data_IF_708299117052
#
_entry.id   IF_708299117052
#
_cell.length_a   1.000
_cell.length_b   1.000
_cell.length_c   1.000
_cell.angle_alpha   90.00
_cell.angle_beta   90.00
_cell.angle_gamma   90.00
#
_symmetry.space_group_name_H-M   'P 1'
#
loop_
_entity.id
_entity.type
_entity.pdbx_description
1 polymer ?
#
# COMPACT_ATOMS: atom_id res chain seq x y z
N UNK A 1 -57.82 -23.28 17.84
CA UNK A 1 -56.48 -22.67 18.12
C UNK A 1 -55.25 -23.18 18.07
N UNK A 2 -54.89 -22.40 16.86
CA UNK A 2 -52.99 -22.37 16.59
C UNK A 2 -52.32 -23.38 16.46
N UNK A 3 -51.94 -23.27 14.80
CA UNK A 3 -51.09 -24.03 13.96
C UNK A 3 -49.97 -23.33 14.13
N UNK A 4 -49.19 -23.93 15.00
CA UNK A 4 -47.38 -23.64 14.94
C UNK A 4 -46.44 -23.86 13.92
N UNK A 5 -46.13 -23.03 12.93
CA UNK A 5 -45.24 -23.31 11.94
C UNK A 5 -44.01 -23.30 12.74
N UNK A 6 -43.04 -23.71 12.80
CA UNK A 6 -41.77 -23.87 13.15
C UNK A 6 -40.57 -23.53 11.57
N UNK A 7 -40.79 -21.86 11.13
CA UNK A 7 -39.47 -22.24 10.18
C UNK A 7 -38.49 -21.76 10.73
N UNK A 8 -37.66 -23.33 10.06
CA UNK A 8 -36.00 -22.89 10.84
C UNK A 8 -35.29 -22.48 9.88
N UNK A 9 -34.42 -21.34 10.09
CA UNK A 9 -33.98 -19.99 8.98
C UNK A 9 -32.83 -20.45 9.54
N UNK A 10 -31.57 -21.81 8.71
CA UNK A 10 -30.56 -22.03 8.30
C UNK A 10 -30.13 -20.65 7.66
N UNK A 11 -29.49 -19.76 9.12
CA UNK A 11 -28.29 -18.67 9.24
C UNK A 11 -27.28 -19.56 8.65
N UNK A 12 -26.97 -19.86 7.03
CA UNK A 12 -25.40 -19.63 6.97
C UNK A 12 -24.72 -18.40 7.34
N UNK A 13 -24.04 -18.05 8.26
CA UNK A 13 -23.01 -17.85 8.72
C UNK A 13 -21.61 -18.31 7.87
N UNK A 14 -21.24 -17.90 7.04
CA UNK A 14 -20.46 -17.67 6.25
C UNK A 14 -19.33 -16.85 6.94
N UNK A 15 -18.43 -17.78 7.99
CA UNK A 15 -17.37 -17.34 9.05
C UNK A 15 -16.28 -17.32 7.59
N UNK A 16 -16.35 -16.24 6.32
CA UNK A 16 -14.93 -16.03 6.64
C UNK A 16 -13.83 -16.13 7.20
N UNK A 17 -13.57 -17.28 8.01
CA UNK A 17 -12.02 -17.12 8.23
C UNK A 17 -10.99 -16.45 7.33
N UNK A 18 -11.04 -14.87 7.55
CA UNK A 18 -9.55 -14.45 6.84
C UNK A 18 -8.75 -15.09 7.35
N UNK A 19 -8.10 -16.13 6.68
CA UNK A 19 -6.72 -16.69 6.57
C UNK A 19 -5.86 -15.25 6.38
N UNK A 20 -5.84 -14.93 7.12
CA UNK A 20 -4.21 -14.28 7.24
C UNK A 20 -3.08 -14.33 6.39
N UNK A 21 -2.99 -15.11 5.48
CA UNK A 21 -1.98 -15.05 4.55
C UNK A 21 -1.50 -13.61 4.63
N UNK A 22 -0.39 -13.29 5.00
CA UNK A 22 0.35 -11.93 4.91
C UNK A 22 0.52 -11.57 3.05
N UNK A 23 -0.43 -11.58 2.97
CA UNK A 23 -0.56 -11.37 1.56
C UNK A 23 -0.18 -9.92 1.22
N UNK A 24 0.94 -9.65 0.47
CA UNK A 24 1.25 -8.32 -0.01
C UNK A 24 0.95 -7.54 -0.36
N UNK A 25 0.36 -6.89 0.13
CA UNK A 25 -0.92 -5.76 0.12
C UNK A 25 -1.10 -4.71 0.75
N UNK A 26 -1.92 -3.65 0.48
CA UNK A 26 -2.04 -2.28 1.31
C UNK A 26 -3.54 -2.33 1.96
N UNK A 27 -3.33 -2.46 3.34
CA UNK A 27 -5.70 -1.97 3.71
C UNK A 27 -5.86 -3.24 3.31
N UNK A 28 -5.78 -4.65 3.39
CA UNK A 28 -6.61 -5.71 2.57
C UNK A 28 -6.44 -5.42 1.06
N UNK A 29 -5.92 -5.02 0.43
CA UNK A 29 -6.25 -4.95 -1.05
C UNK A 29 -4.52 -5.54 -1.55
N UNK A 30 -4.55 -6.94 -2.24
CA UNK A 30 -3.51 -7.38 -2.82
C UNK A 30 -3.08 -6.60 -3.95
N UNK A 31 -1.85 -6.82 -3.81
CA UNK A 31 -0.90 -6.96 -4.85
C UNK A 31 -1.55 -7.52 -6.62
N UNK A 32 -1.49 -7.23 -7.20
CA UNK A 32 -1.92 -7.83 -8.28
C UNK A 32 -3.21 -7.83 -9.00
N UNK A 33 -3.84 -7.44 -7.75
CA UNK A 33 -5.80 -7.31 -8.54
C UNK A 33 -6.25 -6.30 -9.31
N UNK A 34 -7.13 -6.68 -9.80
CA UNK A 34 -8.10 -5.84 -11.30
C UNK A 34 -8.09 -4.25 -10.33
N UNK A 35 -7.92 -3.56 -11.37
CA UNK A 35 -8.42 -1.69 -11.26
C UNK A 35 -9.67 -1.92 -10.05
N UNK A 36 -11.04 -2.36 -10.58
CA UNK A 36 -12.34 -2.39 -10.11
C UNK A 36 -12.30 -2.69 -8.71
N UNK A 37 -11.64 -4.16 -8.31
CA UNK A 37 -10.95 -4.22 -7.25
C UNK A 37 -10.44 -3.56 -5.69
N UNK A 38 -9.28 -3.11 -6.88
CA UNK A 38 -8.11 -2.50 -6.25
C UNK A 38 -9.43 -1.22 -5.57
N UNK A 39 -9.82 -0.09 -6.82
CA UNK A 39 -10.38 0.75 -6.56
C UNK A 39 -11.65 0.95 -5.66
N UNK A 40 -12.09 -0.12 -5.35
CA UNK A 40 -13.39 -0.42 -3.94
C UNK A 40 -12.58 -0.90 -3.20
N UNK A 41 -11.58 -1.43 -2.94
CA UNK A 41 -10.96 -1.64 -1.38
C UNK A 41 -10.02 -0.30 -0.85
N UNK A 42 -9.23 0.14 -2.38
CA UNK A 42 -8.58 1.77 -1.00
C UNK A 42 -9.78 2.53 -1.36
N UNK A 43 -11.02 2.87 -1.68
CA UNK A 43 -12.21 3.71 -1.40
C UNK A 43 -12.54 3.36 0.04
N UNK A 44 -12.70 2.22 0.44
CA UNK A 44 -13.13 1.50 1.80
C UNK A 44 -11.86 2.02 2.11
N UNK A 45 -11.06 2.18 2.44
CA UNK A 45 -10.16 2.75 3.35
C UNK A 45 -9.75 3.82 3.52
N UNK A 46 -9.59 5.01 2.38
CA UNK A 46 -9.05 6.16 2.51
C UNK A 46 -10.40 7.25 1.65
N UNK A 47 -11.15 6.82 1.22
CA UNK A 47 -12.70 7.34 1.07
C UNK A 47 -12.36 7.54 -0.93
N UNK A 48 -12.97 8.79 -1.18
CA UNK A 48 -12.77 9.56 -2.72
C UNK A 48 -11.74 9.65 -2.99
N UNK A 49 -11.07 9.08 -4.21
CA UNK A 49 -9.68 9.99 -5.13
C UNK A 49 -9.85 11.01 -5.83
N UNK A 50 -8.84 11.96 -5.65
CA UNK A 50 -9.01 12.84 -6.65
C UNK A 50 -9.11 12.58 -8.44
N UNK A 51 -8.57 11.28 -8.39
CA UNK A 51 -8.33 10.80 -9.75
C UNK A 51 -8.40 9.31 -9.93
N UNK A 52 -9.17 8.60 -10.33
CA UNK A 52 -9.32 6.65 -10.43
C UNK A 52 -9.24 7.03 -12.47
N UNK A 53 -8.15 5.83 -12.50
CA UNK A 53 -8.61 5.32 -13.97
C UNK A 53 -7.26 4.08 -14.01
N UNK A 54 -7.64 3.28 -15.08
CA UNK A 54 -6.80 2.01 -14.70
C UNK A 54 -5.60 2.19 -15.62
N UNK A 55 -4.48 3.45 -15.20
CA UNK A 55 -3.34 3.49 -15.18
C UNK A 55 -2.98 3.84 -13.38
N UNK A 56 -3.66 5.11 -13.17
CA UNK A 56 -3.49 4.84 -11.78
C UNK A 56 -4.96 5.32 -10.74
N UNK A 57 -4.90 5.39 -9.50
CA UNK A 57 -5.62 5.86 -8.07
C UNK A 57 -4.93 7.04 -7.34
N UNK A 58 -5.47 7.76 -7.47
CA UNK A 58 -4.40 9.24 -6.89
C UNK A 58 -5.57 9.76 -5.84
N UNK A 59 -4.67 10.16 -4.44
CA UNK A 59 -5.22 10.82 -3.42
C UNK A 59 -4.06 12.43 -3.26
N UNK A 60 -4.72 13.32 -2.39
CA UNK A 60 -3.85 14.19 -1.78
C UNK A 60 -4.12 14.03 -0.04
N UNK A 61 -3.20 14.71 0.68
CA UNK A 61 -3.59 15.06 1.67
C UNK A 61 -4.30 13.79 2.71
N UNK A 62 -3.26 12.82 2.42
CA UNK A 62 -3.63 11.61 3.46
C UNK A 62 -2.94 11.70 4.70
N UNK A 63 -3.51 10.71 6.02
CA UNK A 63 -2.94 10.13 6.84
C UNK A 63 -2.26 8.41 6.57
N UNK A 64 -1.03 8.31 6.71
CA UNK A 64 -0.84 6.78 6.71
C UNK A 64 0.20 6.05 7.53
N UNK A 65 -0.16 5.54 8.08
CA UNK A 65 1.19 5.06 8.97
C UNK A 65 1.38 6.28 10.11
N UNK A 66 0.77 6.69 10.38
CA UNK A 66 1.04 8.22 11.68
C UNK A 66 1.80 9.20 11.03
N UNK A 67 1.87 9.19 9.49
CA UNK A 67 2.35 10.48 8.68
C UNK A 67 1.49 10.99 7.92
N UNK A 68 1.55 12.66 7.52
CA UNK A 68 0.78 12.81 6.56
C UNK A 68 1.69 12.65 5.32
N UNK A 69 1.06 12.84 4.00
CA UNK A 69 1.45 12.45 2.85
C UNK A 69 1.00 13.55 2.26
N UNK A 70 1.13 13.99 1.56
CA UNK A 70 0.68 15.11 -0.12
C UNK A 70 0.33 14.42 -1.14
N UNK A 71 0.61 13.45 -1.30
CA UNK A 71 0.03 12.49 -2.53
C UNK A 71 0.41 11.28 -2.02
N UNK A 72 -0.38 9.87 -2.69
CA UNK A 72 -0.56 8.62 -2.46
C UNK A 72 -1.06 8.78 -4.38
N UNK A 73 -0.53 7.19 -4.71
CA UNK A 73 -0.24 7.34 -5.97
C UNK A 73 -0.60 5.55 -6.31
N UNK A 74 -1.55 5.10 -6.36
CA UNK A 74 -1.79 3.59 -6.79
C UNK A 74 -1.89 3.22 -7.81
N UNK A 75 -1.13 2.39 -8.58
CA UNK A 75 -0.36 2.57 -9.65
C UNK A 75 -1.17 0.77 -10.28
N UNK A 76 -1.35 0.70 -11.58
CA UNK A 76 -1.60 -0.43 -12.25
C UNK A 76 -0.51 -0.65 -13.84
N UNK A 77 -0.30 -2.11 -13.95
CA UNK A 77 0.09 -2.35 -15.14
C UNK A 77 -0.86 -2.99 -15.75
N UNK A 78 -0.94 -2.77 -17.13
CA UNK A 78 -1.93 -2.96 -18.35
C UNK A 78 -0.94 -4.29 -19.28
N UNK A 79 -1.60 -5.37 -19.05
CA UNK A 79 -1.14 -6.48 -20.16
C UNK A 79 -1.77 -6.45 -21.87
N UNK A 80 -1.49 -6.99 -22.60
CA UNK A 80 -1.75 -6.82 -24.29
C UNK A 80 -3.15 -6.90 -24.46
N UNK A 81 -4.12 -7.56 -23.40
CA UNK A 81 -5.20 -7.86 -23.71
C UNK A 81 -6.39 -7.14 -23.12
N UNK A 82 -5.54 -5.78 -22.11
CA UNK A 82 -6.35 -4.98 -21.53
C UNK A 82 -6.59 -5.49 -20.23
N UNK A 83 -5.79 -6.11 -19.69
CA UNK A 83 -6.38 -6.65 -18.00
C UNK A 83 -5.14 -5.37 -17.64
N UNK A 84 -5.59 -5.66 -16.03
CA UNK A 84 -5.13 -4.33 -15.32
C UNK A 84 -4.57 -5.44 -14.26
N UNK A 85 -3.57 -4.61 -13.20
CA UNK A 85 -2.75 -5.47 -11.97
C UNK A 85 -2.63 -4.20 -11.40
N UNK A 86 -2.68 -4.01 -9.98
CA UNK A 86 -2.07 -3.39 -9.07
C UNK A 86 -0.84 -3.66 -8.97
N UNK A 87 0.10 -2.64 -9.02
CA UNK A 87 1.46 -2.82 -8.80
C UNK A 87 2.48 -2.29 -8.09
N UNK A 88 1.87 -0.85 -7.39
CA UNK A 88 2.87 -0.35 -6.59
C UNK A 88 1.65 0.94 -6.45
N UNK A 89 1.79 1.27 -4.87
CA UNK A 89 1.53 1.77 -3.84
C UNK A 89 2.58 2.55 -3.44
N UNK A 90 2.56 3.99 -3.91
CA UNK A 90 3.22 5.26 -3.45
C UNK A 90 3.07 6.11 -2.75
N UNK A 91 3.52 6.48 -1.40
CA UNK A 91 3.32 8.02 -0.72
C UNK A 91 4.57 8.76 -0.55
N UNK A 92 4.20 9.92 -0.99
CA UNK A 92 5.00 11.20 -1.17
C UNK A 92 4.39 12.14 -0.28
N UNK A 93 5.75 12.75 0.94
CA UNK A 93 5.01 13.41 1.96
C UNK A 93 5.55 14.98 1.41
N UNK A 94 4.90 16.08 1.33
CA UNK A 94 5.66 17.67 1.49
C UNK A 94 7.20 17.46 1.49
N UNK A 95 7.56 18.70 0.83
CA UNK A 95 8.83 18.78 1.03
C UNK A 95 9.19 19.80 2.63
N UNK A 96 10.33 19.12 3.25
CA UNK A 96 10.49 20.09 4.59
C UNK A 96 12.13 19.51 4.49
N UNK A 97 12.84 20.29 5.50
CA UNK A 97 14.29 19.93 5.85
C UNK A 97 14.96 18.79 5.62
N UNK A 98 15.90 18.41 5.51
CA UNK A 98 16.83 17.28 5.82
C UNK A 98 16.51 16.07 7.36
N UNK A 99 16.44 16.91 8.10
CA UNK A 99 16.38 16.78 9.71
C UNK A 99 15.01 15.80 9.89
N UNK A 100 13.95 17.04 9.44
CA UNK A 100 12.76 16.69 9.15
C UNK A 100 12.52 15.33 8.63
N UNK A 101 12.57 14.92 7.27
CA UNK A 101 12.78 14.02 6.68
C UNK A 101 13.27 12.46 6.64
N UNK A 102 14.69 12.85 7.49
CA UNK A 102 15.28 11.92 8.38
C UNK A 102 14.37 10.99 9.62
N UNK A 103 13.74 12.34 10.55
CA UNK A 103 12.81 12.05 11.11
C UNK A 103 11.80 11.04 11.05
N UNK A 104 11.09 11.83 9.81
CA UNK A 104 9.93 11.10 9.36
C UNK A 104 10.01 9.59 8.66
N UNK A 105 10.90 9.15 7.86
CA UNK A 105 11.61 7.89 7.66
C UNK A 105 11.69 6.80 8.37
N UNK A 106 12.56 7.44 9.88
CA UNK A 106 12.46 6.43 11.33
C UNK A 106 11.38 6.27 11.95
N UNK A 107 10.60 6.66 11.73
CA UNK A 107 8.85 7.12 12.04
C UNK A 107 8.39 5.59 11.47
N UNK A 108 8.47 5.95 10.12
CA UNK A 108 7.94 4.81 9.43
C UNK A 108 8.32 3.40 9.16
N UNK A 109 10.20 3.68 9.43
CA UNK A 109 10.47 1.94 9.22
C UNK A 109 10.09 1.40 10.92
N UNK A 110 10.45 2.48 11.63
CA UNK A 110 9.62 1.66 12.85
C UNK A 110 8.14 1.11 13.25
N UNK A 111 7.26 1.77 12.50
CA UNK A 111 5.94 1.52 12.04
C UNK A 111 6.08 0.29 11.13
N UNK A 112 6.60 0.09 9.96
CA UNK A 112 6.75 -0.86 9.10
C UNK A 112 7.11 -2.26 9.56
N UNK A 113 8.21 -2.17 10.70
CA UNK A 113 9.08 -3.39 11.36
C UNK A 113 8.09 -3.45 11.97
N UNK A 114 6.63 -3.31 12.60
CA UNK A 114 5.71 -3.90 13.62
C UNK A 114 5.13 -4.53 12.50
N UNK A 115 4.41 -3.91 11.44
CA UNK A 115 3.32 -4.63 10.19
C UNK A 115 4.50 -6.02 9.94
N UNK A 116 6.04 -5.62 9.28
CA UNK A 116 6.73 -6.74 8.54
C UNK A 116 8.21 -6.49 9.34
N UNK A 117 8.06 -7.67 10.38
CA UNK A 117 9.34 -7.53 10.96
C UNK A 117 10.48 -8.19 10.37
N UNK A 118 11.47 -7.14 10.14
CA UNK A 118 12.93 -7.49 9.92
C UNK A 118 13.57 -6.24 9.36
N UNK A 119 12.78 -5.62 8.86
CA UNK A 119 13.02 -4.35 7.85
C UNK A 119 14.84 -4.25 8.21
N UNK A 120 15.38 -3.88 7.21
CA UNK A 120 17.01 -3.60 6.93
C UNK A 120 17.17 -2.25 6.49
N UNK A 121 18.05 -1.63 6.64
CA UNK A 121 18.89 -0.72 6.52
C UNK A 121 20.44 -0.58 5.40
N UNK A 122 19.89 -0.06 4.25
CA UNK A 122 21.55 0.03 3.45
C UNK A 122 21.37 2.04 3.70
N UNK A 123 22.43 2.23 3.63
CA UNK A 123 23.27 3.30 4.01
C UNK A 123 23.53 4.03 2.10
N UNK A 124 22.93 5.16 2.18
CA UNK A 124 23.23 5.21 0.66
C UNK A 124 24.39 6.63 0.76
N UNK A 125 24.82 7.16 -0.30
CA UNK A 125 25.92 8.33 -0.47
C UNK A 125 25.09 9.49 0.41
N UNK A 126 26.41 10.20 1.47
CA UNK A 126 25.71 11.24 2.56
C UNK A 126 25.15 10.28 3.73
N UNK A 127 25.54 9.22 3.81
CA UNK A 127 24.53 8.92 5.02
C UNK A 127 23.40 8.41 5.32
N UNK A 128 22.98 8.67 4.27
CA UNK A 128 21.04 8.71 4.01
C UNK A 128 20.78 7.50 4.04
N UNK A 129 19.65 7.05 5.20
CA UNK A 129 18.99 5.73 5.47
C UNK A 129 17.99 5.28 4.25
N UNK A 130 18.14 4.05 3.99
CA UNK A 130 17.52 3.64 2.95
C UNK A 130 17.00 2.17 2.99
N UNK A 131 15.72 2.36 3.68
CA UNK A 131 15.28 1.67 4.73
C UNK A 131 14.49 0.50 3.78
N UNK A 132 14.29 -0.79 4.15
CA UNK A 132 13.35 -1.99 2.71
C UNK A 132 13.23 -3.07 3.95
N UNK A 133 11.81 -3.82 3.33
CA UNK A 133 11.68 -4.66 3.94
C UNK A 133 10.28 -5.16 3.39
N UNK A 134 9.46 -6.43 4.19
CA UNK A 134 8.61 -7.17 3.45
C UNK A 134 8.90 -8.11 2.80
N UNK A 135 8.00 -9.00 2.23
CA UNK A 135 8.43 -9.95 1.23
C UNK A 135 7.53 -9.81 -0.22
N UNK A 136 8.38 -10.00 -0.97
CA UNK A 136 7.47 -9.34 -2.62
C UNK A 136 6.71 -10.92 -2.22
N UNK A 137 5.08 -10.86 -3.09
CA UNK A 137 4.23 -12.07 -3.62
C UNK A 137 5.30 -12.45 -4.79
N UNK A 138 5.94 -11.82 -5.57
CA UNK A 138 6.57 -12.51 -6.91
C UNK A 138 8.16 -13.04 -6.21
N UNK A 139 8.61 -12.80 -5.10
CA UNK A 139 9.48 -13.48 -4.88
C UNK A 139 10.74 -12.30 -4.49
N UNK A 140 11.87 -13.28 -3.81
CA UNK A 140 13.62 -12.90 -3.69
C UNK A 140 13.50 -11.05 -3.67
N UNK A 141 12.57 -10.24 -2.92
CA UNK A 141 12.85 -9.08 -3.54
C UNK A 141 12.14 -8.56 -2.23
N UNK A 142 12.17 -6.85 -1.66
CA UNK A 142 11.73 -6.70 -0.55
C UNK A 142 10.44 -6.23 -1.04
N UNK A 143 9.43 -6.15 -0.35
CA UNK A 143 8.12 -5.72 -0.77
C UNK A 143 8.02 -4.07 -0.57
N UNK A 144 8.55 -3.36 0.15
CA UNK A 144 8.90 -2.10 0.51
C UNK A 144 10.06 -1.36 0.66
N UNK A 145 9.94 -0.44 0.55
CA UNK A 145 11.14 0.77 0.62
C UNK A 145 10.58 2.02 1.27
N UNK A 146 11.38 2.54 2.32
CA UNK A 146 11.06 4.03 3.09
C UNK A 146 12.65 4.73 2.86
N UNK A 147 12.26 5.93 1.89
CA UNK A 147 13.92 6.66 1.96
C UNK A 147 13.39 8.30 1.96
N UNK A 148 14.05 8.95 1.18
CA UNK A 148 13.53 10.85 0.77
C UNK A 148 14.34 10.72 -0.26
N UNK A 149 13.83 11.93 -0.56
CA UNK A 149 14.14 12.08 -2.18
C UNK A 149 14.23 14.02 -2.01
N UNK A 150 15.91 14.74 -2.62
CA UNK A 150 15.91 15.83 -3.10
C UNK A 150 14.98 16.65 -3.73
N UNK A 151 14.33 17.48 -2.93
CA UNK A 151 13.29 18.30 -4.36
C UNK A 151 13.61 19.84 -4.25
N UNK A 152 13.21 20.69 -4.58
CA UNK A 152 13.44 22.11 -4.60
C UNK A 152 13.04 22.43 -3.46
N UNK A 153 14.04 23.01 -2.72
CA UNK A 153 14.20 23.85 -1.67
C UNK A 153 13.94 22.29 -0.35
N UNK A 154 13.94 21.14 -0.66
CA UNK A 154 14.07 20.36 0.86
C UNK A 154 13.96 19.20 0.32
N UNK A 155 13.15 18.18 1.19
CA UNK A 155 13.53 16.78 0.86
C UNK A 155 12.04 16.15 1.40
N UNK A 156 11.63 15.27 0.49
CA UNK A 156 10.13 14.42 1.06
C UNK A 156 10.72 13.35 1.21
N UNK A 157 9.96 12.54 1.84
CA UNK A 157 9.58 11.05 2.96
C UNK A 157 8.80 10.84 1.73
N UNK A 158 9.47 9.11 1.29
CA UNK A 158 8.78 7.98 0.43
C UNK A 158 8.31 6.97 1.22
N UNK A 159 7.31 6.60 1.28
CA UNK A 159 6.98 5.06 1.53
C UNK A 159 6.89 4.69 0.24
N UNK A 160 7.42 3.33 -0.30
CA UNK A 160 6.67 2.92 -1.81
C UNK A 160 6.53 1.01 -1.35
N UNK A 161 5.48 0.95 -2.00
CA UNK A 161 5.35 -0.80 -2.33
C UNK A 161 5.26 -1.01 -3.27
N UNK A 162 6.54 -1.93 -3.90
CA UNK A 162 6.75 -2.29 -5.47
C UNK A 162 7.69 -1.37 -6.02
N UNK A 163 7.98 -1.42 -7.46
CA UNK A 163 7.24 -2.16 -7.92
C UNK A 163 7.02 -3.51 -8.50
N UNK A 164 5.75 -4.16 -8.84
CA UNK A 164 5.96 -5.50 -9.03
C UNK A 164 5.85 -6.01 -10.01
N UNK A 165 6.18 -6.77 -10.90
CA UNK A 165 6.28 -6.48 -12.41
C UNK A 165 5.29 -8.12 -12.45
N UNK A 166 3.99 -7.87 -12.86
CA UNK A 166 3.16 -8.86 -12.75
C UNK A 166 2.52 -8.76 -14.34
N UNK A 167 3.19 -7.93 -15.01
CA UNK A 167 3.04 -7.75 -16.66
C UNK A 167 4.67 -7.83 -16.96
N UNK A 168 4.71 -9.39 -18.17
CA UNK A 168 6.27 -8.94 -18.60
C UNK A 168 6.47 -7.96 -19.71
N UNK A 169 7.10 -7.51 -19.89
CA UNK A 169 7.67 -6.18 -20.48
C UNK A 169 8.41 -6.85 -22.25
#
# INVERSE_FOLDING_TARGET
>A
MTKIFIAIAFACILSLSARANNDAGIEGVAFGSNYETTLAGIRSTFGTPIQANKQQIVYKDMTFKGLKFEKAIFKFQTDSLGNTYFSEARFTSSPTNKRGALKDIEVLAKTMDKDYPGVTIDWEDESTPFYKGGMSPLGNSYLFTVCIYPVNNGYTTVLRYGPLPYVKR
#
